data_IF_618146934741
#
_entry.id   IF_618146934741
#
_cell.length_a   1.000
_cell.length_b   1.000
_cell.length_c   1.000
_cell.angle_alpha   90.00
_cell.angle_beta   90.00
_cell.angle_gamma   90.00
#
_symmetry.space_group_name_H-M   'P 1'
#
loop_
_entity.id
_entity.type
_entity.pdbx_description
1 polymer ?
#
# COMPACT_ATOMS: atom_id res chain seq x y z
N UNK A 1 -1.69 -15.70 7.25
CA UNK A 1 -2.23 -17.17 6.50
C UNK A 1 -1.11 -17.54 5.45
N UNK A 2 -0.81 -16.51 4.52
CA UNK A 2 0.34 -16.21 3.16
C UNK A 2 1.58 -16.45 4.12
N UNK A 3 2.39 -15.68 4.36
CA UNK A 3 3.55 -15.99 5.53
C UNK A 3 4.12 -17.21 6.11
N UNK A 4 3.07 -18.12 6.42
CA UNK A 4 3.50 -18.66 7.07
C UNK A 4 3.42 -20.40 6.26
N UNK A 5 2.40 -20.57 5.37
CA UNK A 5 1.81 -21.54 4.38
C UNK A 5 1.86 -21.30 2.44
N UNK A 6 1.98 -19.80 2.79
CA UNK A 6 2.13 -19.33 0.85
C UNK A 6 3.15 -19.77 0.45
N UNK A 7 4.71 -20.12 1.32
CA UNK A 7 5.58 -21.01 0.30
C UNK A 7 5.46 -21.90 -0.89
N UNK A 8 5.79 -21.71 -1.68
CA UNK A 8 5.83 -22.82 -2.98
C UNK A 8 6.46 -23.94 -2.48
N UNK A 9 6.69 -24.78 -1.33
CA UNK A 9 7.25 -25.80 -1.44
C UNK A 9 6.22 -27.01 -1.96
N UNK A 10 6.88 -28.06 -1.99
CA UNK A 10 6.27 -29.26 -2.75
C UNK A 10 5.75 -29.62 -1.50
N UNK A 11 5.50 -29.66 -0.48
CA UNK A 11 4.63 -29.96 0.96
C UNK A 11 3.30 -28.92 0.53
N UNK A 12 3.26 -27.71 0.68
CA UNK A 12 2.21 -26.89 0.45
C UNK A 12 1.73 -26.19 -0.94
N UNK A 13 2.34 -26.97 -1.75
CA UNK A 13 1.80 -26.52 -3.46
C UNK A 13 0.49 -26.00 -3.20
N UNK A 14 -0.81 -26.71 -3.11
CA UNK A 14 -2.03 -26.47 -3.22
C UNK A 14 -2.45 -25.85 -2.45
N UNK A 15 -2.05 -26.22 -1.07
CA UNK A 15 -3.06 -25.56 -0.06
C UNK A 15 -2.07 -24.01 0.63
N UNK A 16 -0.83 -23.98 -0.53
CA UNK A 16 -0.72 -22.81 0.09
C UNK A 16 -1.20 -21.88 -0.82
N UNK A 17 -1.15 -22.27 -2.46
CA UNK A 17 -2.00 -21.46 -3.19
C UNK A 17 -2.94 -21.09 -2.62
N UNK A 18 -4.50 -21.74 -2.00
CA UNK A 18 -5.52 -21.61 -1.21
C UNK A 18 -5.63 -20.52 -0.11
N UNK A 19 -4.27 -20.57 0.28
CA UNK A 19 -4.30 -20.08 1.58
C UNK A 19 -3.78 -18.16 0.79
N UNK A 20 -2.84 -18.37 0.04
CA UNK A 20 -2.77 -16.53 -0.73
C UNK A 20 -3.94 -16.27 -1.38
N UNK A 21 -4.99 -17.21 -1.97
CA UNK A 21 -5.73 -16.22 -2.60
C UNK A 21 -6.86 -16.02 -1.75
N UNK A 22 -6.73 -17.09 -0.50
CA UNK A 22 -8.01 -16.61 0.71
C UNK A 22 -7.59 -14.81 1.38
N UNK A 23 -6.38 -14.92 1.47
CA UNK A 23 -5.47 -14.26 2.04
C UNK A 23 -5.80 -12.65 0.90
N UNK A 24 -5.99 -12.96 -0.20
CA UNK A 24 -5.57 -12.04 -1.66
C UNK A 24 -7.35 -11.24 -1.23
N UNK A 25 -8.14 -12.11 -1.05
CA UNK A 25 -9.59 -12.04 -0.82
C UNK A 25 -10.23 -11.13 0.56
N UNK A 26 -9.78 -11.52 1.24
CA UNK A 26 -10.05 -10.87 2.71
C UNK A 26 -9.32 -9.75 2.63
N UNK A 27 -8.17 -9.13 2.23
CA UNK A 27 -7.79 -8.25 2.13
C UNK A 27 -7.90 -7.36 1.27
N UNK A 28 -9.01 -7.59 0.73
CA UNK A 28 -9.03 -6.65 -0.95
C UNK A 28 -10.09 -5.49 -0.57
N UNK A 29 -10.88 -5.26 0.13
CA UNK A 29 -11.52 -4.58 1.09
C UNK A 29 -10.87 -3.79 1.84
N UNK A 30 -10.09 -4.19 2.61
CA UNK A 30 -9.21 -3.30 3.54
C UNK A 30 -7.95 -2.53 2.60
N UNK A 31 -7.37 -2.87 1.58
CA UNK A 31 -6.33 -2.06 0.98
C UNK A 31 -6.81 -1.06 0.56
N UNK A 32 -8.54 -1.19 -0.37
CA UNK A 32 -8.85 -0.10 -1.00
C UNK A 32 -9.59 1.15 0.01
N UNK A 33 -9.40 0.80 0.98
CA UNK A 33 -10.24 1.78 2.42
C UNK A 33 -9.10 2.32 2.54
N UNK A 34 -8.07 1.80 2.99
CA UNK A 34 -6.57 2.04 3.35
C UNK A 34 -5.89 3.31 2.29
N UNK A 35 -5.95 2.79 0.84
CA UNK A 35 -5.88 3.84 0.17
C UNK A 35 -6.26 5.26 0.12
N UNK A 36 -7.65 4.73 0.41
CA UNK A 36 -9.24 6.18 0.35
C UNK A 36 -8.52 6.94 1.58
N UNK A 37 -8.45 5.73 2.84
CA UNK A 37 -8.51 7.08 3.87
C UNK A 37 -6.84 7.94 3.72
N UNK A 38 -5.81 7.12 3.01
CA UNK A 38 -4.36 8.05 3.20
C UNK A 38 -4.73 8.76 1.96
N UNK A 39 -5.60 8.81 1.20
CA UNK A 39 -5.48 10.10 0.25
C UNK A 39 -6.01 11.05 0.97
N UNK A 40 -7.20 10.64 1.95
CA UNK A 40 -8.05 12.18 2.57
C UNK A 40 -7.44 12.73 3.77
N UNK A 41 -6.14 11.95 4.30
CA UNK A 41 -5.35 12.28 5.44
C UNK A 41 -4.41 13.10 4.48
N UNK A 42 -3.66 12.63 3.17
CA UNK A 42 -2.93 13.31 2.09
C UNK A 42 -3.59 14.67 1.85
N UNK A 43 -4.75 15.45 1.92
CA UNK A 43 -5.41 15.95 1.43
C UNK A 43 -5.34 16.98 2.71
N UNK A 44 -5.87 16.60 3.81
CA UNK A 44 -5.71 17.08 5.20
C UNK A 44 -3.96 17.70 5.49
N UNK A 45 -3.35 16.72 5.77
CA UNK A 45 -2.09 17.12 6.10
C UNK A 45 -1.57 18.08 5.14
N UNK A 46 -1.41 17.40 3.77
CA UNK A 46 -0.09 17.64 2.89
C UNK A 46 -0.87 18.74 1.39
N UNK A 47 -2.21 18.81 1.49
CA UNK A 47 -2.61 19.15 0.33
C UNK A 47 -2.84 18.60 -1.04
N UNK A 48 -1.97 17.07 -0.91
CA UNK A 48 -1.87 16.28 -2.14
C UNK A 48 -2.87 15.08 -1.99
N UNK A 49 -4.50 15.27 -1.20
CA UNK A 49 -4.72 14.11 -2.27
C UNK A 49 -5.69 13.37 -3.08
N UNK A 50 -5.61 14.39 -3.89
CA UNK A 50 -6.04 14.24 -5.65
C UNK A 50 -4.85 13.67 -5.98
N UNK A 51 -3.97 14.06 -6.29
CA UNK A 51 -2.46 13.52 -6.60
C UNK A 51 -2.37 11.94 -5.91
N UNK A 52 -2.36 11.93 -4.41
CA UNK A 52 -2.69 10.49 -3.59
C UNK A 52 -3.31 9.16 -4.52
N UNK A 53 -4.90 10.40 -4.91
CA UNK A 53 -5.60 9.00 -5.29
C UNK A 53 -5.71 8.85 -6.91
N UNK A 54 -5.05 9.98 -7.35
CA UNK A 54 -4.51 9.39 -9.26
C UNK A 54 -3.26 8.88 -9.11
N UNK A 55 -2.57 8.78 -8.65
CA UNK A 55 -1.00 8.06 -8.38
C UNK A 55 -1.92 6.72 -8.24
N UNK A 56 -2.45 6.60 -7.10
CA UNK A 56 -3.06 5.25 -6.65
C UNK A 56 -3.87 4.51 -7.42
N UNK A 57 -5.09 5.32 -8.36
CA UNK A 57 -5.56 4.60 -9.23
C UNK A 57 -4.70 3.70 -10.85
N UNK A 58 -3.59 5.00 -10.98
CA UNK A 58 -2.94 4.86 -11.75
C UNK A 58 -2.26 3.56 -11.87
N UNK A 59 -1.28 3.55 -10.92
CA UNK A 59 -0.23 2.31 -10.53
C UNK A 59 -0.19 1.17 -9.82
N UNK A 60 -1.18 1.43 -8.78
CA UNK A 60 -1.39 0.24 -8.21
C UNK A 60 -1.76 -1.47 -8.45
N UNK A 61 -1.95 -1.35 -10.03
CA UNK A 61 -2.45 -2.52 -10.47
C UNK A 61 -1.08 -2.86 -11.16
N UNK A 62 0.05 -2.31 -11.43
CA UNK A 62 1.47 -2.99 -11.63
C UNK A 62 2.06 -3.47 -10.33
N UNK A 63 1.96 -3.19 -9.10
CA UNK A 63 2.64 -3.87 -8.38
C UNK A 63 1.87 -5.55 -8.49
N UNK A 64 2.65 -6.32 -7.84
CA UNK A 64 2.86 -7.52 -7.98
C UNK A 64 1.76 -8.34 -7.36
N UNK A 65 1.58 -7.32 -5.91
CA UNK A 65 0.17 -8.03 -4.97
C UNK A 65 -0.95 -7.17 -5.68
N UNK A 66 -1.85 -7.61 -5.18
CA UNK A 66 -3.44 -6.84 -6.03
C UNK A 66 -3.67 -5.97 -4.74
N UNK A 67 -3.06 -6.08 -3.59
CA UNK A 67 -3.95 -5.79 -2.55
C UNK A 67 -2.66 -4.58 -2.00
N UNK A 68 -1.31 -5.23 -1.96
CA UNK A 68 -0.22 -4.29 -1.38
C UNK A 68 -0.12 -2.66 -2.33
N UNK A 69 -0.14 -2.70 -3.54
CA UNK A 69 0.23 -1.50 -4.42
C UNK A 69 -1.00 -0.51 -4.46
N UNK A 70 -2.30 -0.54 -3.65
CA UNK A 70 -3.16 0.51 -3.65
C UNK A 70 -2.21 1.44 -2.38
N UNK A 71 -2.36 1.21 -1.27
CA UNK A 71 -1.64 1.69 -0.10
C UNK A 71 -0.47 2.85 -0.69
N UNK A 72 0.59 1.76 -0.98
CA UNK A 72 2.03 1.71 -1.57
C UNK A 72 1.93 3.48 -2.82
N UNK A 73 1.75 3.19 -3.94
CA UNK A 73 1.06 3.82 -4.75
C UNK A 73 0.35 5.63 -3.99
N UNK A 74 -0.68 5.12 -3.23
CA UNK A 74 -1.40 6.74 -2.83
C UNK A 74 -0.24 7.11 -1.72
N UNK A 75 0.57 6.61 -1.14
CA UNK A 75 1.56 7.37 -0.51
C UNK A 75 2.67 7.56 -1.00
N UNK A 76 3.11 7.29 -2.45
CA UNK A 76 4.16 7.55 -3.66
C UNK A 76 3.39 9.19 -4.00
N UNK A 77 2.30 8.95 -4.11
CA UNK A 77 1.00 10.10 -4.57
C UNK A 77 1.49 11.38 -4.00
N UNK A 78 1.04 10.99 -2.48
CA UNK A 78 1.30 11.70 -1.32
C UNK A 78 2.35 12.44 -0.51
N UNK A 79 3.53 11.93 -1.17
CA UNK A 79 4.63 12.84 -0.80
C UNK A 79 5.13 12.79 -2.64
N UNK A 80 5.14 12.77 -3.36
CA UNK A 80 5.29 12.95 -4.79
C UNK A 80 6.76 12.69 -4.89
N UNK A 81 6.70 11.12 -4.73
CA UNK A 81 7.83 10.16 -4.62
C UNK A 81 7.59 8.81 -5.64
N UNK A 82 8.64 8.29 -6.30
CA UNK A 82 8.44 7.38 -6.60
C UNK A 82 8.96 5.95 -5.94
N UNK A 83 8.37 4.84 -6.19
CA UNK A 83 8.40 3.83 -4.96
C UNK A 83 8.54 3.09 -6.01
N UNK A 84 9.66 1.61 -5.77
CA UNK A 84 10.17 0.36 -6.95
C UNK A 84 11.18 1.04 -7.34
N UNK A 85 11.24 0.09 -8.40
CA UNK A 85 12.20 0.28 -9.58
C UNK A 85 13.33 -1.03 -9.00
N UNK A 86 14.58 -0.53 -9.28
CA UNK A 86 15.38 -1.82 -9.40
C UNK A 86 16.04 -1.43 -8.05
N UNK A 87 16.15 -2.50 -6.69
CA UNK A 87 16.40 -2.55 -5.78
C UNK A 87 17.51 -4.31 -5.60
N UNK A 88 18.36 -3.80 -4.95
CA UNK A 88 18.81 -5.16 -4.64
C UNK A 88 18.67 -5.81 -3.15
N UNK A 89 18.49 -6.93 -3.51
CA UNK A 89 17.79 -8.12 -2.23
C UNK A 89 18.89 -8.83 -1.63
N UNK A 90 19.61 -9.26 -0.84
CA UNK A 90 20.69 -9.68 -0.63
C UNK A 90 21.30 -10.32 -1.37
N UNK A 91 22.26 -9.26 -2.14
CA UNK A 91 23.34 -9.03 -3.28
C UNK A 91 22.32 -9.53 -5.07
N UNK A 92 21.20 -9.82 -4.77
CA UNK A 92 20.32 -9.96 -6.39
C UNK A 92 19.90 -8.89 -6.62
N UNK A 93 19.83 -8.06 -7.75
CA UNK A 93 19.01 -7.05 -8.27
C UNK A 93 17.53 -7.43 -8.22
N UNK A 94 16.97 -7.14 -7.61
CA UNK A 94 15.65 -7.28 -8.23
C UNK A 94 14.73 -5.82 -8.59
N UNK A 95 14.12 -6.02 -9.76
CA UNK A 95 13.20 -5.17 -10.49
C UNK A 95 11.82 -5.12 -10.15
N UNK A 96 11.25 -3.79 -9.45
CA UNK A 96 10.09 -4.00 -9.00
C UNK A 96 9.16 -2.60 -9.60
N UNK A 97 7.50 -2.55 -9.75
CA UNK A 97 6.84 -2.30 -10.24
C UNK A 97 7.24 -0.68 -10.24
N UNK A 98 7.66 0.22 -10.86
CA UNK A 98 7.49 2.16 -10.42
C UNK A 98 5.80 2.72 -9.94
N UNK A 99 6.24 2.96 -9.00
CA UNK A 99 4.93 3.75 -8.04
C UNK A 99 5.08 5.35 -7.87
N UNK A 100 4.29 5.64 -8.53
CA UNK A 100 4.47 6.85 -8.42
C UNK A 100 5.44 8.24 -9.33
N UNK A 101 5.68 9.21 -9.25
CA UNK A 101 5.82 10.10 -10.02
C UNK A 101 7.46 11.00 -8.86
N UNK A 102 8.74 10.89 -9.93
CA UNK A 102 9.85 11.49 -9.06
C UNK A 102 9.79 12.90 -8.97
N UNK A 103 8.96 13.62 -8.13
CA UNK A 103 9.08 15.31 -7.98
C UNK A 103 9.76 15.13 -7.36
N UNK A 104 10.05 14.17 -6.27
CA UNK A 104 11.27 14.54 -5.44
C UNK A 104 12.02 13.85 -4.64
N UNK A 105 13.30 13.88 -4.63
CA UNK A 105 14.07 12.21 -4.28
C UNK A 105 13.48 11.70 -2.91
N UNK A 106 13.52 10.50 -2.62
CA UNK A 106 13.22 9.74 -2.03
C UNK A 106 14.26 9.76 -0.89
N UNK A 107 13.88 10.40 0.68
CA UNK A 107 14.83 10.82 1.64
C UNK A 107 14.57 10.41 2.74
N UNK A 108 15.04 10.15 4.05
CA UNK A 108 15.06 9.66 5.57
C UNK A 108 14.14 11.08 5.30
N UNK A 109 14.05 12.41 5.40
CA UNK A 109 12.98 13.42 5.68
C UNK A 109 11.56 12.92 5.89
N UNK A 110 11.27 12.59 4.48
CA UNK A 110 10.23 11.90 4.25
C UNK A 110 9.34 10.93 5.32
N UNK A 111 9.88 9.86 5.85
CA UNK A 111 9.72 9.04 7.15
C UNK A 111 9.30 9.71 8.08
N UNK A 112 9.04 10.59 8.91
CA UNK A 112 8.25 11.36 9.66
C UNK A 112 6.63 11.66 9.24
N UNK A 113 6.26 12.09 7.67
CA UNK A 113 5.93 12.87 6.94
C UNK A 113 5.06 11.68 6.84
N UNK A 114 5.59 10.87 6.11
CA UNK A 114 4.60 9.65 5.95
C UNK A 114 3.98 8.80 7.29
N UNK A 115 4.69 8.49 8.18
CA UNK A 115 4.17 8.25 9.39
C UNK A 115 2.48 9.20 9.69
N UNK A 116 2.56 10.80 9.33
CA UNK A 116 1.80 11.93 9.81
C UNK A 116 0.76 10.87 9.28
N UNK A 117 0.90 10.86 7.97
CA UNK A 117 0.17 10.55 6.94
C UNK A 117 -1.02 9.01 7.52
N UNK A 118 0.25 8.39 7.76
CA UNK A 118 -0.05 7.03 8.32
C UNK A 118 -1.32 6.95 9.56
N UNK A 119 -0.97 8.12 10.29
CA UNK A 119 -1.25 7.90 11.69
C UNK A 119 -2.60 8.54 11.74
N UNK A 120 -2.94 9.53 10.69
CA UNK A 120 -4.30 9.78 10.26
C UNK A 120 -5.13 9.07 9.57
N UNK A 121 -4.95 8.57 8.38
CA UNK A 121 -5.55 7.27 7.76
C UNK A 121 -6.16 6.30 9.27
N UNK A 122 -5.39 6.13 9.68
CA UNK A 122 -5.42 4.87 11.12
C UNK A 122 -6.43 6.16 11.71
N UNK A 123 -6.48 6.79 12.11
CA UNK A 123 -7.51 7.32 12.68
C UNK A 123 -8.86 7.63 12.07
N UNK A 124 -8.58 7.86 10.98
CA UNK A 124 -9.87 8.16 10.37
C UNK A 124 -10.88 6.96 9.71
N UNK A 125 -10.04 5.60 9.99
CA UNK A 125 -10.83 4.26 9.86
C UNK A 125 -11.25 4.17 11.02
N UNK A 126 -10.30 3.75 12.01
CA UNK A 126 -11.25 3.85 13.71
C UNK A 126 -12.28 4.23 13.45
N UNK A 127 -12.49 5.91 13.31
CA UNK A 127 -13.55 6.43 13.59
C UNK A 127 -14.55 5.93 13.38
N UNK A 128 -14.31 5.93 11.48
CA UNK A 128 -14.91 5.25 10.37
C UNK A 128 -15.45 3.71 11.22
N UNK A 129 -15.14 2.57 11.30
CA UNK A 129 -15.37 1.86 12.35
C UNK A 129 -16.30 1.87 13.34
N UNK A 130 -16.21 2.63 14.54
CA UNK A 130 -16.69 3.03 15.09
C UNK A 130 -18.08 3.26 14.89
N UNK A 131 -18.17 4.50 14.05
CA UNK A 131 -19.22 5.02 13.83
C UNK A 131 -20.32 3.78 13.58
N UNK A 132 -19.46 2.94 12.64
CA UNK A 132 -20.75 1.56 12.44
C UNK A 132 -20.85 0.66 13.43
N UNK A 133 -20.01 0.47 14.16
CA UNK A 133 -20.18 -0.46 15.42
C UNK A 133 -21.59 -0.20 16.17
N UNK A 134 -21.74 1.40 16.57
CA UNK A 134 -22.57 2.23 16.88
C UNK A 134 -23.81 2.33 16.50
N UNK A 135 -23.68 2.26 15.18
CA UNK A 135 -25.04 2.12 14.67
C UNK A 135 -26.45 0.64 14.49
#
# INVERSE_FOLDING_TARGET
LDSMVGYRTDRYRDFGWASARADDVANWVPARLTAVAMSVAAAIRLGTGIAAWQICRRDARHHPSPNSGWPEAAMAGALGVQLGGNNMYGGVPEARARLGDPMSPCSLSLIPVALQVMGLAYGILLVGLMGWVMW
#
